data_IF_270408987134
#
_entry.id   IF_270408987134
#
_cell.length_a   1.000
_cell.length_b   1.000
_cell.length_c   1.000
_cell.angle_alpha   90.00
_cell.angle_beta   90.00
_cell.angle_gamma   90.00
#
_symmetry.space_group_name_H-M   'P 1'
#
loop_
_entity.id
_entity.type
_entity.pdbx_description
1 polymer ?
#
# COMPACT_ATOMS: atom_id res chain seq x y z
N UNK A 1 -25.90 76.02 18.61
CA UNK A 1 -25.20 77.97 19.07
C UNK A 1 -24.80 77.23 20.64
N UNK A 2 -23.65 77.22 20.76
CA UNK A 2 -23.16 77.05 22.39
C UNK A 2 -23.73 78.17 23.27
N UNK A 3 -23.59 77.64 24.19
CA UNK A 3 -24.10 78.98 25.24
C UNK A 3 -23.14 79.34 26.02
N UNK A 4 -22.88 80.87 26.22
CA UNK A 4 -22.03 81.15 26.91
C UNK A 4 -21.97 81.45 28.54
N UNK A 5 -21.52 80.86 29.24
CA UNK A 5 -21.37 80.54 30.80
C UNK A 5 -20.44 81.53 30.89
N UNK A 6 -20.34 82.90 32.16
CA UNK A 6 -19.46 83.58 32.76
C UNK A 6 -19.35 83.01 34.29
N UNK A 7 -18.02 82.73 34.70
CA UNK A 7 -18.09 82.37 36.40
C UNK A 7 -17.50 83.15 37.10
N UNK A 8 -16.86 84.47 36.44
CA UNK A 8 -15.92 85.24 36.66
C UNK A 8 -15.30 84.66 38.14
N UNK A 9 -14.81 85.11 39.22
CA UNK A 9 -13.59 84.59 40.12
C UNK A 9 -14.58 83.34 41.22
N UNK A 10 -15.07 83.21 40.85
CA UNK A 10 -16.83 82.05 41.91
C UNK A 10 -16.24 80.72 41.11
N UNK A 11 -14.78 80.33 41.33
CA UNK A 11 -14.16 78.89 41.49
C UNK A 11 -13.83 78.68 43.10
N UNK A 12 -13.44 77.76 43.37
CA UNK A 12 -12.60 76.98 44.39
C UNK A 12 -11.09 77.25 44.04
N UNK A 13 -10.93 76.66 43.04
CA UNK A 13 -9.19 76.74 42.73
C UNK A 13 -9.38 76.81 40.73
N UNK A 14 -8.71 77.39 40.15
CA UNK A 14 -8.33 77.31 39.01
C UNK A 14 -6.90 77.26 38.60
N UNK A 15 -6.89 76.19 37.91
CA UNK A 15 -5.36 75.63 37.25
C UNK A 15 -5.78 76.03 35.69
N UNK A 16 -4.64 76.81 34.86
CA UNK A 16 -4.23 76.35 33.59
C UNK A 16 -3.27 75.52 33.06
N UNK A 17 -3.38 74.78 32.25
CA UNK A 17 -2.48 74.19 31.39
C UNK A 17 -1.49 74.89 30.16
N UNK A 18 -0.38 74.08 29.35
CA UNK A 18 0.12 74.81 28.63
C UNK A 18 -0.93 75.13 27.63
N UNK A 19 -0.59 76.08 26.95
CA UNK A 19 -1.10 76.09 25.80
C UNK A 19 -0.49 75.49 24.68
N UNK A 20 -1.02 74.24 24.35
CA UNK A 20 -0.85 73.98 22.84
C UNK A 20 -0.49 74.42 21.92
N UNK A 21 0.30 73.92 20.67
CA UNK A 21 0.48 74.64 19.63
C UNK A 21 -0.94 74.48 18.40
N UNK A 22 -0.86 75.49 17.82
CA UNK A 22 -2.39 75.64 17.21
C UNK A 22 -2.64 74.48 15.77
N UNK A 23 -3.39 74.04 15.66
CA UNK A 23 -3.72 72.99 14.06
C UNK A 23 -2.91 73.79 13.17
N UNK A 24 -2.34 73.53 12.58
CA UNK A 24 -1.68 73.76 10.97
C UNK A 24 -1.63 72.80 10.03
N UNK A 25 -2.74 71.10 10.14
CA UNK A 25 -2.56 70.77 9.11
C UNK A 25 -3.50 69.68 9.63
N UNK A 26 -4.18 69.62 8.33
CA UNK A 26 -5.39 68.29 8.66
C UNK A 26 -4.37 67.75 7.47
N UNK A 27 -4.58 66.20 7.89
CA UNK A 27 -4.37 64.60 7.12
C UNK A 27 -5.35 64.55 6.45
N UNK A 28 -6.11 64.10 5.60
CA UNK A 28 -7.76 63.74 5.49
C UNK A 28 -6.87 62.41 5.14
N UNK A 29 -6.77 60.50 5.34
CA UNK A 29 -6.69 59.39 4.40
C UNK A 29 -8.10 58.94 4.06
N UNK A 30 -8.00 58.61 2.64
CA UNK A 30 -9.03 57.71 2.04
C UNK A 30 -8.85 56.52 1.79
N UNK A 31 -7.72 55.98 1.68
CA UNK A 31 -7.15 54.49 1.63
C UNK A 31 -5.79 54.43 2.18
N UNK A 32 -4.91 53.57 2.59
CA UNK A 32 -3.38 53.02 3.24
C UNK A 32 -2.81 53.55 2.35
N UNK A 33 -2.98 54.21 1.13
CA UNK A 33 -1.80 54.72 0.37
C UNK A 33 -2.14 56.40 -0.31
N UNK A 34 -3.26 56.20 -0.05
CA UNK A 34 -3.84 58.06 -0.58
C UNK A 34 -4.09 58.74 0.88
N UNK A 35 -3.87 59.87 0.98
CA UNK A 35 -4.04 60.96 2.10
C UNK A 35 -3.90 62.51 1.10
N UNK A 36 -5.00 62.99 1.46
CA UNK A 36 -5.00 64.57 1.15
C UNK A 36 -4.79 65.63 2.36
N UNK A 37 -3.59 66.61 2.45
CA UNK A 37 -2.99 67.08 3.60
C UNK A 37 -3.37 68.54 3.46
N UNK A 38 -3.81 69.47 3.88
CA UNK A 38 -4.43 70.60 3.87
C UNK A 38 -3.18 71.33 4.99
N UNK A 39 -2.66 72.43 4.26
CA UNK A 39 -1.71 73.23 5.51
C UNK A 39 -0.17 73.01 5.66
N UNK A 40 0.73 73.19 7.03
CA UNK A 40 1.97 72.96 7.27
C UNK A 40 2.46 72.77 8.32
N UNK A 41 3.62 71.94 8.72
CA UNK A 41 4.13 71.56 9.88
C UNK A 41 4.65 72.30 10.69
N UNK A 42 3.90 73.81 10.63
CA UNK A 42 4.25 74.86 12.04
C UNK A 42 3.59 74.52 12.86
N UNK A 43 2.94 73.19 13.88
CA UNK A 43 1.91 72.96 14.74
C UNK A 43 1.39 71.54 14.08
N UNK A 44 0.27 71.63 15.49
CA UNK A 44 -0.28 70.48 15.32
C UNK A 44 -0.88 69.74 14.53
N UNK A 45 -0.84 68.12 14.31
CA UNK A 45 -2.11 67.82 12.97
C UNK A 45 -2.82 66.88 13.59
N UNK A 46 -4.14 67.52 12.63
CA UNK A 46 -5.15 66.57 12.65
C UNK A 46 -5.23 65.32 11.20
N UNK A 47 -5.00 63.76 12.16
CA UNK A 47 -4.94 62.93 11.11
C UNK A 47 -6.56 62.43 10.88
N UNK A 48 -7.51 62.70 10.09
CA UNK A 48 -8.92 62.04 9.75
C UNK A 48 -8.73 60.97 8.44
N UNK A 49 -9.38 59.48 9.29
CA UNK A 49 -9.83 58.86 7.79
C UNK A 49 -11.29 59.15 7.46
N UNK A 50 -11.23 59.68 6.11
CA UNK A 50 -12.43 59.13 5.13
C UNK A 50 -12.70 59.17 3.44
N UNK A 51 -13.11 57.73 3.25
CA UNK A 51 -13.19 57.04 2.16
C UNK A 51 -13.56 57.78 1.09
N UNK A 52 -14.04 59.02 1.19
CA UNK A 52 -15.16 60.24 0.18
C UNK A 52 -14.65 61.09 0.34
N UNK A 53 -13.08 61.41 1.37
CA UNK A 53 -12.04 62.75 1.35
C UNK A 53 -11.97 63.16 -0.30
N UNK A 54 -11.57 64.63 -0.20
CA UNK A 54 -11.55 65.55 -1.29
C UNK A 54 -10.46 66.19 -0.85
N UNK A 55 -9.35 66.97 -1.71
CA UNK A 55 -8.93 68.10 -1.23
C UNK A 55 -9.40 69.29 -0.94
N UNK A 56 -10.73 69.57 -1.11
CA UNK A 56 -11.64 70.93 -0.72
C UNK A 56 -11.98 70.58 0.75
N UNK A 57 -12.56 69.35 0.97
CA UNK A 57 -12.51 69.09 2.39
C UNK A 57 -11.40 69.28 3.54
N UNK A 58 -10.30 68.24 3.14
CA UNK A 58 -9.35 68.34 3.88
C UNK A 58 -9.11 70.41 4.51
N UNK A 59 -8.67 70.98 2.99
CA UNK A 59 -9.09 72.86 3.11
C UNK A 59 -9.83 73.39 4.08
N UNK A 60 -11.27 72.72 3.83
CA UNK A 60 -12.16 73.71 4.66
C UNK A 60 -12.36 73.16 6.29
N UNK A 61 -11.45 72.01 6.33
CA UNK A 61 -11.70 71.43 7.68
C UNK A 61 -10.88 72.56 8.38
N UNK A 62 -9.35 72.74 7.47
CA UNK A 62 -8.48 73.56 8.30
C UNK A 62 -8.94 75.01 8.53
N UNK A 63 -9.47 75.91 7.24
CA UNK A 63 -10.06 76.86 7.51
C UNK A 63 -11.05 76.82 8.73
N UNK A 64 -11.60 76.23 8.89
CA UNK A 64 -12.61 76.22 10.38
C UNK A 64 -12.05 75.86 11.53
N UNK A 65 -11.19 75.64 11.79
CA UNK A 65 -10.27 75.80 12.71
C UNK A 65 -8.70 76.01 12.74
N UNK A 66 -8.19 76.93 12.05
CA UNK A 66 -7.46 78.04 11.95
C UNK A 66 -7.49 78.98 12.48
N UNK A 67 -6.77 79.37 13.47
CA UNK A 67 -6.33 80.38 14.43
C UNK A 67 -7.15 80.29 14.92
N UNK A 68 -7.69 79.45 15.95
CA UNK A 68 -8.08 78.77 17.11
C UNK A 68 -7.56 78.07 17.77
N UNK A 69 -7.00 78.79 19.09
CA UNK A 69 -6.31 78.18 20.21
C UNK A 69 -7.04 77.68 21.28
N UNK A 70 -6.55 76.55 21.72
CA UNK A 70 -7.29 75.65 22.52
C UNK A 70 -6.40 75.76 23.82
N UNK A 71 -7.05 76.45 25.05
CA UNK A 71 -7.19 76.71 26.38
C UNK A 71 -7.73 75.66 27.21
N UNK A 72 -6.65 74.51 28.05
CA UNK A 72 -6.51 74.04 28.80
C UNK A 72 -6.67 74.24 29.97
N UNK A 73 -7.64 74.08 31.08
CA UNK A 73 -8.17 74.48 32.38
C UNK A 73 -9.08 73.35 33.07
N UNK A 74 -8.61 73.15 34.61
CA UNK A 74 -9.46 72.99 35.33
C UNK A 74 -9.89 73.81 36.51
N UNK A 75 -11.48 74.07 36.63
CA UNK A 75 -12.13 74.94 37.60
C UNK A 75 -12.67 73.79 38.47
N UNK A 76 -12.33 73.92 39.59
CA UNK A 76 -12.66 72.82 41.04
C UNK A 76 -13.75 73.71 41.94
N UNK A 77 -15.04 73.64 42.42
CA UNK A 77 -16.34 74.36 42.80
C UNK A 77 -16.45 75.24 42.05
N UNK A 78 -16.76 74.99 40.77
CA UNK A 78 -17.48 76.18 39.86
C UNK A 78 -19.17 75.87 40.47
N UNK A 79 -19.22 77.17 40.02
CA UNK A 79 -21.11 77.70 40.39
C UNK A 79 -21.56 77.72 39.21
N UNK A 80 -21.57 76.60 38.33
CA UNK A 80 -22.18 76.46 37.10
C UNK A 80 -23.62 76.50 37.20
N UNK A 81 -24.22 77.26 36.13
CA UNK A 81 -25.71 77.04 35.84
C UNK A 81 -25.85 75.41 35.85
N UNK A 82 -26.85 74.23 36.31
CA UNK A 82 -27.06 72.90 35.99
C UNK A 82 -27.92 72.89 34.61
N UNK A 83 -28.06 73.84 33.72
CA UNK A 83 -28.50 73.99 32.14
C UNK A 83 -27.03 73.99 31.44
N UNK A 84 -25.90 73.99 31.83
CA UNK A 84 -24.61 74.18 31.27
C UNK A 84 -24.43 72.66 30.71
N UNK A 85 -23.99 72.20 29.65
CA UNK A 85 -23.90 71.18 28.88
C UNK A 85 -22.34 71.07 28.12
N UNK A 86 -22.01 69.67 28.21
CA UNK A 86 -20.95 69.81 27.53
C UNK A 86 -20.51 69.86 26.15
N UNK A 87 -19.83 70.88 26.32
CA UNK A 87 -19.85 71.77 24.62
C UNK A 87 -19.70 73.08 24.82
N UNK A 88 -20.35 73.34 25.76
CA UNK A 88 -21.06 74.89 26.24
C UNK A 88 -19.60 76.21 26.31
N UNK A 89 -19.32 76.99 25.49
CA UNK A 89 -18.37 78.27 26.39
C UNK A 89 -18.45 78.70 27.31
N UNK A 90 -17.34 78.65 28.60
CA UNK A 90 -17.53 78.87 29.42
C UNK A 90 -16.35 80.00 29.36
N UNK A 91 -16.45 80.86 30.77
CA UNK A 91 -14.92 82.00 30.81
C UNK A 91 -14.94 82.28 32.47
N UNK A 92 -14.03 81.81 32.51
CA UNK A 92 -13.77 81.71 34.50
C UNK A 92 -12.01 81.66 34.64
N UNK A 93 -12.12 82.82 36.10
CA UNK A 93 -11.19 83.27 36.47
C UNK A 93 -10.23 84.80 35.34
N UNK A 94 -11.29 84.69 33.98
CA UNK A 94 -10.41 85.49 32.67
C UNK A 94 -10.22 84.58 31.41
N UNK A 95 -9.67 83.58 31.92
CA UNK A 95 -9.99 82.22 31.06
C UNK A 95 -10.94 81.74 30.13
N UNK A 96 -10.70 81.71 28.84
CA UNK A 96 -12.05 81.79 27.57
C UNK A 96 -12.01 80.37 27.37
N UNK A 97 -12.73 79.22 27.27
CA UNK A 97 -12.46 77.97 26.73
C UNK A 97 -14.03 77.33 26.90
N UNK A 98 -13.75 75.90 26.34
CA UNK A 98 -15.04 75.20 26.22
C UNK A 98 -15.41 74.32 27.85
N UNK A 99 -16.48 73.76 28.08
CA UNK A 99 -16.65 72.84 29.07
C UNK A 99 -16.65 71.61 28.42
N UNK A 100 -15.18 71.06 28.40
CA UNK A 100 -14.82 69.32 27.77
C UNK A 100 -15.47 68.34 28.67
N UNK A 101 -15.79 68.29 29.95
CA UNK A 101 -16.10 67.53 30.98
C UNK A 101 -16.18 68.14 32.17
N UNK A 102 -17.68 67.50 32.37
CA UNK A 102 -18.00 67.90 33.89
C UNK A 102 -18.49 66.69 34.81
N UNK A 103 -17.36 66.74 36.38
CA UNK A 103 -17.50 66.26 37.20
C UNK A 103 -18.08 66.92 38.62
N UNK A 104 -19.81 66.21 38.49
CA UNK A 104 -20.05 66.40 39.76
C UNK A 104 -20.48 65.44 41.09
N UNK A 105 -19.59 66.14 42.11
CA UNK A 105 -19.55 65.73 43.51
C UNK A 105 -20.97 66.09 44.28
N UNK A 106 -21.18 64.80 44.39
CA UNK A 106 -22.73 64.81 45.30
C UNK A 106 -22.94 65.35 46.76
N UNK A 107 -22.26 66.24 47.15
CA UNK A 107 -22.31 66.69 48.54
C UNK A 107 -22.85 68.05 48.69
N UNK A 108 -22.59 68.78 49.76
CA UNK A 108 -23.93 69.78 50.44
C UNK A 108 -23.87 71.07 49.50
N UNK A 109 -22.79 71.50 48.76
CA UNK A 109 -22.66 72.45 47.80
C UNK A 109 -23.09 71.63 46.20
N UNK A 110 -23.26 70.65 45.80
CA UNK A 110 -23.04 70.36 44.41
C UNK A 110 -22.62 71.30 43.61
N UNK A 111 -21.26 71.85 43.82
CA UNK A 111 -20.41 72.02 42.57
C UNK A 111 -19.88 71.15 41.55
N UNK A 112 -19.86 71.70 40.74
CA UNK A 112 -19.15 70.91 39.44
C UNK A 112 -17.83 70.87 39.43
N UNK A 113 -16.96 70.14 39.12
CA UNK A 113 -15.47 70.35 38.63
C UNK A 113 -15.90 70.64 37.25
N UNK A 114 -15.00 71.35 36.57
CA UNK A 114 -15.56 71.23 34.92
C UNK A 114 -14.09 71.84 34.63
N UNK A 115 -14.00 71.16 33.42
CA UNK A 115 -12.32 71.09 32.65
C UNK A 115 -12.39 70.77 31.76
N UNK A 116 -11.18 71.16 30.48
CA UNK A 116 -10.96 70.92 29.12
C UNK A 116 -9.36 70.70 29.05
N UNK A 117 -9.66 69.38 29.43
CA UNK A 117 -7.61 68.45 29.82
C UNK A 117 -6.99 69.13 28.50
N UNK A 118 -6.08 68.30 28.66
CA UNK A 118 -5.01 68.80 27.50
C UNK A 118 -4.83 67.47 26.54
N UNK A 119 -5.12 65.83 27.50
CA UNK A 119 -5.05 65.35 26.49
C UNK A 119 -5.86 63.85 27.81
N UNK A 120 -7.02 63.49 27.07
CA UNK A 120 -7.05 61.91 27.71
C UNK A 120 -6.57 60.97 27.34
N UNK A 121 -5.56 60.30 27.73
CA UNK A 121 -5.34 58.84 27.93
C UNK A 121 -6.53 57.94 27.70
N UNK A 122 -7.42 57.64 26.90
CA UNK A 122 -8.27 56.84 27.08
C UNK A 122 -7.25 55.31 26.04
N UNK A 123 -6.93 54.60 26.60
CA UNK A 123 -6.59 53.22 26.54
C UNK A 123 -7.54 52.69 26.48
N UNK A 124 -7.97 51.54 25.62
CA UNK A 124 -9.18 50.74 25.55
C UNK A 124 -10.86 51.60 25.49
N UNK A 125 -10.81 51.83 24.27
CA UNK A 125 -12.29 51.72 23.68
C UNK A 125 -11.71 50.34 22.78
N UNK A 126 -12.80 49.28 22.43
CA UNK A 126 -12.63 48.80 20.84
C UNK A 126 -13.11 49.40 19.85
N UNK A 127 -12.08 49.79 18.78
CA UNK A 127 -12.30 50.71 17.67
C UNK A 127 -14.08 50.47 17.35
N UNK A 128 -15.17 51.37 17.58
CA UNK A 128 -16.22 51.16 17.06
C UNK A 128 -15.66 50.96 15.52
N UNK A 129 -16.08 49.94 14.60
CA UNK A 129 -16.37 49.95 13.35
C UNK A 129 -17.64 50.08 13.33
N UNK A 130 -17.74 51.01 12.28
CA UNK A 130 -19.04 51.89 11.75
C UNK A 130 -19.49 50.90 11.04
N UNK A 131 -20.99 50.98 10.83
CA UNK A 131 -21.71 49.87 9.81
C UNK A 131 -20.92 50.16 8.48
N UNK A 132 -20.63 51.09 8.10
CA UNK A 132 -19.91 50.95 6.40
C UNK A 132 -18.20 50.52 6.46
N UNK A 133 -17.81 50.59 7.83
CA UNK A 133 -16.76 49.18 7.99
C UNK A 133 -16.93 47.99 7.83
N UNK A 134 -17.96 47.61 8.22
CA UNK A 134 -18.62 46.13 8.82
C UNK A 134 -19.07 46.03 7.47
N UNK A 135 -19.85 46.57 7.01
CA UNK A 135 -20.01 46.52 5.58
C UNK A 135 -18.76 45.94 4.18
N UNK A 136 -18.03 47.14 4.40
CA UNK A 136 -16.51 47.04 3.70
C UNK A 136 -16.04 45.45 4.09
N UNK A 137 -15.51 45.41 5.21
CA UNK A 137 -14.87 44.29 5.33
C UNK A 137 -15.83 42.81 5.28
N UNK A 138 -17.02 43.00 5.64
CA UNK A 138 -18.20 42.35 4.59
C UNK A 138 -17.83 41.60 3.10
N UNK A 139 -17.67 42.80 2.21
CA UNK A 139 -17.86 42.66 0.91
C UNK A 139 -16.55 42.02 0.32
N UNK A 140 -15.48 42.01 1.05
CA UNK A 140 -13.91 41.86 1.03
C UNK A 140 -14.02 40.26 1.47
N UNK A 141 -14.92 40.42 2.30
CA UNK A 141 -14.68 38.82 2.79
C UNK A 141 -15.56 37.71 1.94
N UNK A 142 -16.80 38.68 0.82
CA UNK A 142 -16.97 37.93 -0.12
C UNK A 142 -16.04 37.44 -1.43
N UNK A 143 -16.53 36.93 -2.16
CA UNK A 143 -15.72 36.52 -3.58
C UNK A 143 -15.43 37.91 -4.19
N UNK A 144 -13.88 37.88 -4.39
CA UNK A 144 -13.28 39.14 -4.87
C UNK A 144 -11.99 38.42 -5.65
N UNK A 145 -11.51 39.65 -6.71
CA UNK A 145 -10.04 39.05 -7.31
C UNK A 145 -9.65 40.02 -7.02
N UNK A 146 -8.15 39.37 -6.57
CA UNK A 146 -6.78 40.47 -6.75
C UNK A 146 -5.83 40.06 -7.87
N UNK A 147 -5.35 41.17 -8.54
CA UNK A 147 -4.20 40.91 -9.50
C UNK A 147 -2.88 41.87 -8.31
N UNK A 148 -1.71 40.74 -8.17
CA UNK A 148 -0.60 41.69 -7.17
C UNK A 148 0.77 41.74 -8.66
N UNK A 149 1.51 42.80 -8.48
CA UNK A 149 2.65 42.96 -9.38
C UNK A 149 3.47 43.40 -8.64
N UNK A 150 4.30 42.86 -8.53
CA UNK A 150 5.59 43.29 -7.71
C UNK A 150 7.26 42.92 -8.68
N UNK A 151 8.27 43.81 -8.24
CA UNK A 151 9.85 43.26 -8.86
C UNK A 151 10.03 41.50 -8.71
N UNK A 152 9.19 41.31 -8.14
CA UNK A 152 9.67 39.23 -7.74
C UNK A 152 8.51 38.70 -8.10
N UNK A 153 7.51 39.10 -7.98
CA UNK A 153 6.14 38.28 -8.23
C UNK A 153 4.99 38.83 -9.02
N UNK A 154 4.66 38.24 -9.61
CA UNK A 154 3.25 38.24 -10.52
C UNK A 154 2.25 37.20 -10.23
N UNK A 155 1.22 38.21 -9.23
CA UNK A 155 0.33 36.68 -8.40
C UNK A 155 -1.13 37.12 -9.10
N UNK A 156 -1.86 36.17 -8.95
CA UNK A 156 -3.44 36.55 -9.46
C UNK A 156 -4.03 35.36 -8.73
N UNK A 157 -4.96 36.22 -7.90
CA UNK A 157 -5.70 35.57 -6.83
C UNK A 157 -6.86 35.33 -6.98
N UNK A 158 -8.29 34.75 -6.77
CA UNK A 158 -9.44 34.67 -6.66
C UNK A 158 -9.84 34.39 -5.35
N UNK A 159 -10.28 34.90 -4.17
CA UNK A 159 -10.51 34.49 -2.75
C UNK A 159 -12.06 34.81 -2.21
N UNK A 160 -12.47 33.70 -1.34
CA UNK A 160 -14.17 33.87 -0.67
C UNK A 160 -13.66 33.66 0.64
N UNK A 161 -13.44 34.50 2.11
CA UNK A 161 -13.14 34.63 2.57
C UNK A 161 -13.70 33.63 3.95
N UNK A 162 -15.31 33.95 3.56
CA UNK A 162 -16.47 33.53 4.27
C UNK A 162 -16.26 32.08 3.81
N UNK A 163 -16.22 31.54 2.32
CA UNK A 163 -16.24 29.99 2.79
C UNK A 163 -14.93 29.57 2.69
N UNK A 164 -13.76 30.01 3.24
CA UNK A 164 -12.63 29.77 2.95
C UNK A 164 -12.16 29.11 1.63
N UNK A 165 -12.25 29.64 0.45
CA UNK A 165 -12.17 28.90 -0.48
C UNK A 165 -11.20 30.01 -1.16
N UNK A 166 -9.94 29.53 -2.04
CA UNK A 166 -9.21 30.41 -2.59
C UNK A 166 -8.41 29.69 -4.33
N UNK A 167 -7.79 30.43 -4.92
CA UNK A 167 -7.52 30.07 -6.04
C UNK A 167 -6.50 30.78 -6.53
N UNK A 168 -5.09 30.87 -6.62
CA UNK A 168 -4.09 31.48 -6.91
C UNK A 168 -3.02 31.39 -8.05
N UNK A 169 -2.46 32.46 -8.96
CA UNK A 169 -1.10 31.67 -9.58
C UNK A 169 0.10 32.69 -9.45
N UNK A 170 0.90 32.23 -9.18
CA UNK A 170 2.04 32.88 -8.76
C UNK A 170 3.24 32.88 -9.47
N UNK A 171 3.73 33.88 -9.80
CA UNK A 171 4.72 33.57 -11.16
C UNK A 171 5.96 34.32 -10.79
N UNK A 172 6.91 33.66 -10.49
CA UNK A 172 8.54 33.96 -10.03
C UNK A 172 9.51 33.98 -11.15
N UNK A 173 10.91 33.91 -10.67
CA UNK A 173 11.85 33.82 -11.79
C UNK A 173 12.35 32.66 -11.87
N UNK A 174 12.33 31.23 -10.81
CA UNK A 174 12.44 30.26 -10.51
C UNK A 174 11.28 29.65 -10.77
N UNK A 175 10.14 29.78 -10.81
CA UNK A 175 9.15 28.97 -10.52
C UNK A 175 7.63 29.57 -11.20
N UNK A 176 7.06 28.36 -11.27
CA UNK A 176 5.61 29.03 -11.46
C UNK A 176 4.55 28.22 -10.40
N UNK A 177 3.73 28.82 -9.47
CA UNK A 177 3.22 27.91 -8.65
C UNK A 177 1.46 28.54 -9.10
N UNK A 178 0.84 27.27 -9.01
CA UNK A 178 -0.58 26.93 -9.29
C UNK A 178 -1.32 26.54 -7.63
N UNK A 179 -1.95 27.41 -7.22
CA UNK A 179 -2.94 26.56 -5.97
C UNK A 179 -4.07 26.68 -6.11
N UNK A 180 -5.02 25.91 -5.81
CA UNK A 180 -6.54 26.08 -4.89
C UNK A 180 -6.76 25.11 -4.18
N UNK A 181 -7.12 25.98 -3.25
CA UNK A 181 -7.68 25.54 -1.51
C UNK A 181 -9.14 25.62 -1.85
N UNK A 182 -9.91 24.41 -1.34
CA UNK A 182 -10.89 24.00 -0.95
C UNK A 182 -11.07 24.08 0.46
N UNK A 183 -12.53 23.77 0.43
CA UNK A 183 -12.92 23.61 2.34
C UNK A 183 -12.05 22.41 3.12
N UNK A 184 -12.26 21.91 3.98
CA UNK A 184 -11.25 21.06 5.14
C UNK A 184 -10.06 20.56 4.65
N UNK A 185 -9.26 21.82 4.77
CA UNK A 185 -7.87 21.90 4.32
C UNK A 185 -7.45 20.72 2.97
N UNK A 186 -8.77 20.82 1.85
CA UNK A 186 -7.46 20.49 0.89
C UNK A 186 -7.52 21.43 0.39
N UNK A 187 -6.21 20.65 -0.83
CA UNK A 187 -4.88 21.67 -1.29
C UNK A 187 -4.82 21.09 -2.51
N UNK A 188 -4.56 21.32 -3.33
CA UNK A 188 -4.66 21.17 -5.29
C UNK A 188 -3.25 21.93 -5.59
N UNK A 189 -2.00 21.76 -5.90
CA UNK A 189 -0.69 22.77 -6.53
C UNK A 189 -0.28 21.80 -7.43
N UNK A 190 -0.09 22.77 -8.34
CA UNK A 190 0.89 22.27 -9.71
C UNK A 190 2.33 23.63 -9.58
N UNK A 191 3.33 23.24 -9.00
CA UNK A 191 5.04 23.82 -8.81
C UNK A 191 5.69 23.34 -10.26
N UNK A 192 5.72 24.69 -11.07
CA UNK A 192 6.53 24.00 -11.70
C UNK A 192 8.37 24.76 -11.65
N UNK A 193 9.39 24.15 -12.07
CA UNK A 193 10.33 24.59 -12.07
C UNK A 193 11.34 24.11 -13.14
N UNK A 194 12.83 24.89 -13.49
CA UNK A 194 13.31 24.77 -14.39
C UNK A 194 13.93 23.16 -14.43
N UNK A 195 13.48 22.38 -12.82
CA UNK A 195 14.22 21.01 -13.19
C UNK A 195 13.40 20.06 -12.86
N UNK A 196 12.09 20.56 -12.57
CA UNK A 196 11.03 19.58 -12.32
C UNK A 196 9.45 20.36 -12.17
N UNK A 197 8.57 19.10 -12.37
CA UNK A 197 6.76 20.03 -12.64
C UNK A 197 6.56 18.83 -11.36
N UNK A 198 6.09 19.45 -10.18
CA UNK A 198 5.37 18.24 -9.10
C UNK A 198 4.11 19.01 -8.93
N UNK A 199 3.16 17.88 -8.84
CA UNK A 199 1.66 17.98 -8.55
C UNK A 199 1.34 17.03 -7.12
N UNK A 200 0.89 17.79 -6.97
CA UNK A 200 1.26 17.44 -5.22
C UNK A 200 -0.57 17.85 -4.78
N UNK A 201 -1.58 17.33 -4.36
CA UNK A 201 -2.99 17.11 -4.04
C UNK A 201 -3.36 16.34 -2.48
N UNK A 202 -3.66 16.89 -1.81
CA UNK A 202 -4.03 16.93 -0.18
C UNK A 202 -5.51 16.77 0.04
N UNK A 203 -6.41 15.63 -0.30
CA UNK A 203 -7.85 16.05 0.23
C UNK A 203 -7.89 15.08 0.63
N UNK A 204 -7.42 14.42 2.43
CA UNK A 204 -8.40 13.64 3.07
C UNK A 204 -8.09 12.27 2.75
N UNK A 205 -9.10 11.44 3.20
CA UNK A 205 -9.25 9.92 2.84
C UNK A 205 -9.65 9.63 1.33
N UNK A 206 -9.72 10.23 0.26
CA UNK A 206 -10.10 10.39 -1.08
C UNK A 206 -8.85 9.98 -2.10
N UNK A 207 -8.59 8.95 -2.80
CA UNK A 207 -7.25 9.10 -3.68
C UNK A 207 -7.25 10.01 -4.61
N UNK A 208 -5.87 10.77 -4.39
CA UNK A 208 -5.29 11.91 -5.24
C UNK A 208 -4.87 11.27 -6.67
N UNK A 209 -5.43 11.74 -7.49
CA UNK A 209 -5.14 11.16 -9.04
C UNK A 209 -4.39 12.59 -9.88
N UNK A 210 -3.15 11.85 -10.74
CA UNK A 210 -2.69 12.78 -11.69
C UNK A 210 -2.93 11.71 -12.76
N UNK A 211 -4.04 12.68 -13.63
CA UNK A 211 -4.21 12.49 -14.49
C UNK A 211 -3.70 13.19 -15.62
N UNK A 212 -2.91 12.96 -16.90
CA UNK A 212 -1.98 13.58 -17.90
C UNK A 212 -3.21 12.86 -18.92
N UNK A 213 -4.12 13.63 -19.45
CA UNK A 213 -5.17 13.44 -20.72
C UNK A 213 -4.55 14.24 -22.01
N UNK A 214 -4.87 13.57 -23.24
CA UNK A 214 -5.12 14.33 -24.25
C UNK A 214 -5.96 13.17 -24.87
N UNK A 215 -7.28 14.27 -25.71
CA UNK A 215 -8.34 13.97 -25.84
C UNK A 215 -9.11 12.68 -25.37
N UNK A 216 -9.12 12.64 -23.86
CA UNK A 216 -9.75 12.00 -22.95
C UNK A 216 -9.28 10.97 -22.69
N UNK A 217 -7.70 10.31 -23.32
CA UNK A 217 -6.86 9.03 -22.49
C UNK A 217 -5.67 9.84 -21.45
N UNK A 218 -6.06 9.50 -20.42
CA UNK A 218 -4.91 9.13 -18.92
C UNK A 218 -3.98 8.71 -19.23
N UNK A 219 -2.27 9.46 -19.41
CA UNK A 219 -1.27 9.00 -19.72
C UNK A 219 -1.41 7.98 -20.44
N UNK A 220 -1.76 8.76 -21.84
CA UNK A 220 -1.67 8.09 -22.87
C UNK A 220 -0.73 7.82 -23.95
N UNK A 221 0.32 7.08 -24.21
CA UNK A 221 1.19 7.70 -25.11
C UNK A 221 1.69 6.51 -25.95
N UNK A 222 1.76 5.85 -27.18
CA UNK A 222 2.44 5.10 -27.66
C UNK A 222 3.43 4.25 -27.20
N UNK A 223 4.41 5.33 -26.56
CA UNK A 223 5.37 4.58 -25.69
C UNK A 223 6.02 5.57 -23.98
N UNK A 224 5.30 4.94 -22.89
CA UNK A 224 6.03 5.84 -21.83
C UNK A 224 7.12 5.00 -21.18
N UNK A 225 7.84 5.92 -20.90
CA UNK A 225 9.08 4.86 -20.48
C UNK A 225 9.51 5.67 -19.08
N UNK A 226 9.38 4.89 -18.06
CA UNK A 226 9.95 5.34 -16.55
C UNK A 226 11.47 4.44 -16.66
N UNK A 227 12.34 5.55 -16.23
CA UNK A 227 14.05 5.35 -15.98
C UNK A 227 14.25 4.83 -14.26
N UNK A 228 14.97 4.24 -13.95
CA UNK A 228 15.26 3.81 -12.19
C UNK A 228 14.44 2.82 -12.21
N UNK A 229 14.25 2.72 -10.57
CA UNK A 229 13.72 2.03 -10.23
C UNK A 229 12.13 2.50 -9.91
N UNK A 230 11.13 1.62 -10.00
CA UNK A 230 9.58 1.85 -10.00
C UNK A 230 9.19 1.19 -8.48
N UNK A 231 9.17 2.13 -7.05
CA UNK A 231 9.03 1.37 -6.25
C UNK A 231 7.47 2.05 -5.47
N UNK A 232 6.61 0.87 -5.35
CA UNK A 232 5.34 1.32 -4.17
C UNK A 232 5.92 1.62 -2.91
N UNK A 233 5.75 2.59 -2.43
CA UNK A 233 6.23 2.77 -1.07
C UNK A 233 5.25 2.05 0.40
N UNK A 234 3.98 1.72 -0.26
CA UNK A 234 3.04 0.74 0.41
C UNK A 234 3.12 -0.17 0.18
N UNK A 235 2.98 -0.89 1.34
CA UNK A 235 3.09 -2.90 1.19
C UNK A 235 2.05 -3.29 -0.20
N UNK A 236 1.05 -2.34 -0.68
CA UNK A 236 0.18 -2.86 -1.29
C UNK A 236 -1.25 -3.76 -0.30
N UNK A 237 -1.27 -3.25 0.77
CA UNK A 237 -2.20 -4.08 1.62
C UNK A 237 -3.52 -4.21 0.89
N UNK A 238 -3.88 -2.92 0.83
CA UNK A 238 -4.96 -2.37 0.27
C UNK A 238 -5.07 -2.47 -1.53
N UNK A 239 -4.44 -2.83 -2.04
CA UNK A 239 -4.27 -2.95 -3.68
C UNK A 239 -4.11 -3.84 -4.50
N UNK A 240 -3.94 -4.00 -5.35
CA UNK A 240 -2.84 -5.07 -6.47
C UNK A 240 -2.66 -4.20 -7.25
N UNK A 241 -1.29 -4.51 -8.17
CA UNK A 241 -0.56 -3.98 -9.55
C UNK A 241 -1.13 -4.75 -10.19
N UNK A 242 -1.99 -4.22 -11.48
CA UNK A 242 -2.91 -5.14 -12.25
C UNK A 242 -1.67 -4.30 -13.74
N UNK A 243 -0.70 -4.79 -13.80
CA UNK A 243 -0.04 -4.63 -15.30
C UNK A 243 -0.98 -5.83 -16.17
N UNK A 244 -2.10 -5.41 -17.06
CA UNK A 244 -2.70 -5.27 -18.02
C UNK A 244 -2.18 -5.07 -19.05
N UNK A 245 -1.08 -6.51 -19.64
CA UNK A 245 -0.22 -6.12 -20.59
C UNK A 245 -0.07 -7.94 -21.18
N UNK A 246 0.12 -8.13 -22.25
CA UNK A 246 0.27 -9.59 -22.88
C UNK A 246 1.65 -10.25 -22.61
N UNK A 247 2.51 -9.55 -22.48
CA UNK A 247 3.84 -9.53 -22.26
C UNK A 247 4.88 -8.87 -21.10
N UNK A 248 5.27 -9.40 -20.01
CA UNK A 248 6.45 -9.21 -19.25
C UNK A 248 7.92 -9.53 -19.43
N UNK A 249 8.76 -8.48 -20.28
CA UNK A 249 9.97 -8.90 -20.29
C UNK A 249 10.99 -8.98 -18.67
N UNK A 250 11.16 -9.49 -18.08
CA UNK A 250 11.99 -9.77 -17.13
C UNK A 250 13.19 -10.77 -17.20
N UNK A 251 14.22 -10.80 -15.74
CA UNK A 251 15.15 -11.48 -15.63
C UNK A 251 14.77 -12.41 -14.85
N UNK A 252 14.18 -12.13 -13.70
CA UNK A 252 13.91 -12.62 -12.41
C UNK A 252 12.24 -12.11 -12.20
N UNK A 253 11.44 -13.19 -11.21
CA UNK A 253 9.89 -12.81 -10.94
C UNK A 253 10.22 -13.75 -9.55
N UNK A 254 10.48 -13.10 -8.42
CA UNK A 254 10.32 -13.42 -7.11
C UNK A 254 8.83 -13.27 -6.71
N UNK A 255 8.26 -14.30 -6.31
CA UNK A 255 6.46 -14.56 -6.07
C UNK A 255 6.34 -15.78 -5.40
N UNK A 256 5.47 -15.25 -4.57
CA UNK A 256 4.66 -16.59 -3.80
C UNK A 256 4.03 -17.38 -4.61
N UNK A 257 3.45 -16.96 -5.37
CA UNK A 257 2.53 -17.98 -6.49
C UNK A 257 2.51 -17.24 -7.81
N UNK A 258 2.56 -18.53 -8.96
CA UNK A 258 2.12 -18.19 -10.19
C UNK A 258 0.76 -18.71 -10.57
N UNK A 259 0.05 -17.88 -11.18
CA UNK A 259 -1.49 -18.34 -11.54
C UNK A 259 -0.97 -18.75 -13.04
N UNK A 260 -1.13 -19.65 -13.50
CA UNK A 260 -1.02 -20.04 -14.96
C UNK A 260 -2.60 -20.65 -15.17
N UNK A 261 -3.53 -19.53 -16.54
CA UNK A 261 -3.98 -20.27 -16.93
C UNK A 261 -4.09 -21.28 -18.21
N UNK A 262 -3.35 -22.14 -18.34
CA UNK A 262 -2.89 -22.95 -19.33
C UNK A 262 -1.44 -23.33 -18.54
N UNK A 263 -0.27 -23.71 -20.16
CA UNK A 263 0.32 -23.96 -19.57
C UNK A 263 1.67 -22.83 -19.78
N UNK A 264 2.90 -22.95 -19.10
CA UNK A 264 4.23 -22.33 -19.02
C UNK A 264 5.24 -22.71 -19.99
N UNK A 265 5.41 -21.91 -20.95
CA UNK A 265 6.46 -22.83 -21.77
C UNK A 265 8.30 -22.23 -21.78
N UNK A 266 8.41 -23.44 -21.67
CA UNK A 266 10.15 -23.50 -21.43
C UNK A 266 10.91 -23.58 -22.74
N UNK A 267 11.68 -22.38 -22.84
CA UNK A 267 12.23 -21.89 -24.06
C UNK A 267 13.93 -22.79 -23.62
N UNK A 268 14.44 -23.53 -24.19
CA UNK A 268 16.61 -23.52 -24.18
C UNK A 268 17.60 -22.78 -23.69
N UNK A 269 16.76 -21.37 -24.50
CA UNK A 269 17.88 -20.38 -24.30
C UNK A 269 16.79 -19.12 -23.92
N UNK A 270 17.86 -18.09 -23.10
CA UNK A 270 16.53 -16.36 -22.40
C UNK A 270 16.71 -15.97 -23.93
N UNK A 271 17.15 -15.69 -24.89
CA UNK A 271 17.28 -15.20 -25.83
C UNK A 271 16.86 -15.59 -27.27
N UNK A 272 16.35 -17.13 -27.24
CA UNK A 272 16.34 -17.79 -28.33
C UNK A 272 14.49 -18.29 -28.28
N UNK A 273 13.85 -18.38 -29.49
CA UNK A 273 12.46 -19.09 -29.44
C UNK A 273 12.24 -20.33 -29.79
N UNK A 274 14.02 -21.23 -29.35
CA UNK A 274 13.85 -22.59 -29.24
C UNK A 274 13.23 -23.04 -28.00
N UNK A 275 11.60 -24.02 -28.53
CA UNK A 275 10.76 -24.54 -27.43
C UNK A 275 11.57 -25.64 -26.89
N UNK A 276 11.51 -25.61 -25.79
CA UNK A 276 11.82 -26.78 -25.28
C UNK A 276 11.02 -28.01 -24.28
N UNK A 277 9.68 -27.59 -24.29
CA UNK A 277 8.74 -27.88 -23.49
C UNK A 277 8.06 -27.15 -22.74
N UNK A 278 6.79 -27.34 -21.42
CA UNK A 278 6.36 -26.51 -20.80
C UNK A 278 6.32 -27.39 -19.41
N UNK A 279 6.02 -26.41 -18.25
CA UNK A 279 5.75 -27.04 -17.23
C UNK A 279 3.68 -26.31 -17.00
N UNK A 280 2.80 -26.97 -16.94
CA UNK A 280 1.37 -26.81 -16.65
C UNK A 280 0.65 -27.84 -16.44
N UNK A 281 -0.67 -28.06 -16.29
CA UNK A 281 -1.23 -28.92 -16.61
C UNK A 281 -1.46 -29.91 -17.25
N UNK A 282 -1.57 -30.99 -17.28
CA UNK A 282 -1.67 -32.38 -18.26
C UNK A 282 -2.81 -33.16 -17.60
N UNK A 283 -3.27 -33.95 -18.56
CA UNK A 283 -4.09 -35.27 -18.32
C UNK A 283 -3.01 -36.40 -18.67
N UNK A 284 -2.98 -38.00 -18.02
CA UNK A 284 -2.33 -38.79 -18.16
C UNK A 284 -3.52 -40.24 -18.25
N UNK A 285 -3.21 -41.52 -18.98
CA UNK A 285 -4.10 -42.36 -18.53
C UNK A 285 -3.59 -43.13 -17.97
N UNK A 286 -4.01 -43.94 -16.95
CA UNK A 286 -3.83 -45.11 -15.92
C UNK A 286 -3.50 -46.59 -16.77
N UNK A 287 -2.72 -47.37 -16.25
CA UNK A 287 -2.69 -48.53 -17.41
C UNK A 287 -4.19 -49.30 -17.35
N UNK A 288 -4.77 -48.67 -16.82
CA UNK A 288 -6.00 -49.62 -15.96
C UNK A 288 -7.77 -48.29 -17.20
N UNK A 289 -6.96 -47.80 -18.05
CA UNK A 289 -7.57 -46.77 -18.67
C UNK A 289 -8.41 -45.69 -18.62
N UNK A 290 -7.93 -45.28 -16.92
CA UNK A 290 -8.83 -44.70 -16.36
C UNK A 290 -7.72 -42.95 -16.53
N UNK A 291 -8.47 -41.48 -16.71
CA UNK A 291 -8.33 -40.22 -17.01
C UNK A 291 -7.73 -39.78 -15.90
N UNK A 292 -6.69 -38.98 -15.38
CA UNK A 292 -6.04 -38.35 -14.26
C UNK A 292 -5.32 -36.98 -14.90
N UNK A 293 -5.33 -36.14 -14.11
CA UNK A 293 -4.81 -35.13 -14.36
C UNK A 293 -4.10 -34.36 -13.20
N UNK A 294 -2.99 -33.59 -13.04
CA UNK A 294 -2.45 -32.47 -12.29
C UNK A 294 -1.17 -32.27 -13.02
N UNK A 295 -0.26 -31.64 -12.30
CA UNK A 295 0.40 -30.97 -12.46
C UNK A 295 2.04 -31.71 -13.49
N UNK A 296 2.44 -31.22 -14.50
CA UNK A 296 3.38 -31.89 -15.36
C UNK A 296 4.91 -30.92 -15.80
N UNK A 297 6.00 -31.63 -16.08
CA UNK A 297 6.55 -30.67 -16.82
C UNK A 297 6.67 -32.04 -18.44
N UNK A 298 7.08 -31.44 -19.07
CA UNK A 298 6.37 -32.16 -20.59
C UNK A 298 7.74 -31.50 -21.56
N UNK A 299 8.49 -32.53 -22.66
CA UNK A 299 9.23 -32.15 -23.68
C UNK A 299 8.06 -31.53 -24.60
N UNK A 300 8.37 -30.50 -25.64
CA UNK A 300 7.75 -29.93 -26.86
C UNK A 300 6.75 -30.67 -27.45
N UNK A 301 7.11 -32.27 -27.77
CA UNK A 301 6.13 -32.93 -28.27
C UNK A 301 5.50 -34.08 -27.68
N UNK A 302 5.13 -33.85 -26.20
CA UNK A 302 4.48 -34.20 -25.46
C UNK A 302 5.11 -36.11 -25.03
N UNK A 303 6.33 -35.98 -25.59
CA UNK A 303 6.60 -37.83 -25.43
C UNK A 303 7.65 -37.92 -24.45
N UNK A 304 8.23 -36.94 -23.72
CA UNK A 304 8.65 -37.46 -22.58
C UNK A 304 7.61 -36.47 -21.60
N UNK A 305 7.38 -37.32 -20.30
CA UNK A 305 6.36 -36.39 -19.58
C UNK A 305 6.82 -36.89 -17.91
N UNK A 306 6.84 -35.97 -16.80
CA UNK A 306 6.61 -36.17 -15.51
C UNK A 306 5.07 -35.79 -15.15
N UNK A 307 4.46 -36.53 -14.48
CA UNK A 307 3.13 -36.11 -14.48
C UNK A 307 3.20 -36.35 -12.76
N UNK A 308 2.12 -35.74 -12.15
CA UNK A 308 2.44 -35.74 -10.47
C UNK A 308 0.32 -35.59 -10.73
N UNK A 309 -0.51 -36.72 -10.51
CA UNK A 309 -1.73 -36.86 -10.22
C UNK A 309 -2.24 -36.79 -9.01
N UNK A 310 -3.77 -36.68 -8.96
CA UNK A 310 -4.18 -37.11 -7.93
C UNK A 310 -4.14 -39.05 -7.34
N UNK A 311 -3.49 -39.50 -8.20
CA UNK A 311 -3.44 -41.33 -8.30
C UNK A 311 -2.31 -41.65 -8.44
N UNK A 312 -0.95 -40.69 -8.19
CA UNK A 312 0.15 -41.08 -8.51
C UNK A 312 1.10 -40.30 -9.17
N UNK A 313 2.48 -40.59 -9.04
CA UNK A 313 3.61 -40.03 -10.01
C UNK A 313 3.57 -40.81 -11.05
N UNK A 314 3.87 -40.44 -11.97
CA UNK A 314 4.40 -41.27 -13.77
C UNK A 314 5.50 -40.66 -14.48
N UNK A 315 6.37 -41.31 -14.80
CA UNK A 315 7.21 -41.08 -15.72
C UNK A 315 7.15 -42.07 -17.22
N UNK A 316 7.05 -41.22 -18.08
CA UNK A 316 6.98 -41.91 -19.57
C UNK A 316 8.04 -41.19 -20.70
N UNK A 317 8.03 -42.16 -21.72
CA UNK A 317 8.28 -41.74 -23.16
C UNK A 317 7.86 -42.12 -23.93
N UNK A 318 7.09 -41.57 -25.28
CA UNK A 318 6.17 -41.53 -26.40
C UNK A 318 5.15 -42.13 -26.20
N UNK A 319 4.55 -41.27 -25.31
CA UNK A 319 2.76 -42.36 -24.77
C UNK A 319 3.11 -43.17 -23.55
N UNK A 320 4.03 -43.73 -23.61
CA UNK A 320 4.19 -45.14 -22.50
C UNK A 320 4.72 -44.49 -21.29
N UNK A 321 3.86 -44.96 -20.45
CA UNK A 321 4.55 -44.78 -18.97
C UNK A 321 5.42 -45.93 -18.59
N UNK A 322 6.54 -45.44 -17.87
CA UNK A 322 7.86 -46.98 -18.04
C UNK A 322 8.16 -46.60 -16.09
N UNK A 323 7.63 -45.76 -15.96
CA UNK A 323 7.77 -45.74 -14.21
C UNK A 323 6.22 -45.42 -13.31
N UNK A 324 5.51 -45.92 -12.82
CA UNK A 324 4.25 -45.64 -12.57
C UNK A 324 4.39 -45.69 -10.96
N UNK A 325 4.45 -44.86 -9.89
CA UNK A 325 4.51 -44.95 -8.24
C UNK A 325 3.12 -44.45 -8.23
N UNK A 326 2.27 -45.52 -7.63
CA UNK A 326 0.98 -45.34 -6.84
C UNK A 326 1.20 -45.44 -5.54
N UNK A 327 0.21 -45.47 -4.32
CA UNK A 327 -0.09 -45.59 -3.01
C UNK A 327 -0.36 -47.13 -2.87
N UNK A 328 0.07 -48.09 -3.38
CA UNK A 328 -0.10 -49.65 -3.67
C UNK A 328 1.38 -49.99 -3.86
N UNK A 329 1.73 -49.28 -5.36
CA UNK A 329 2.64 -50.11 -5.74
C UNK A 329 4.08 -49.20 -6.82
N UNK A 330 4.91 -49.92 -6.89
CA UNK A 330 5.50 -49.17 -7.82
C UNK A 330 5.90 -50.26 -9.29
N UNK A 331 5.61 -49.69 -10.10
CA UNK A 331 5.79 -50.58 -11.47
C UNK A 331 6.58 -49.45 -12.22
N UNK A 332 7.34 -50.62 -12.55
CA UNK A 332 8.50 -50.69 -14.07
C UNK A 332 8.35 -51.73 -15.03
N UNK A 333 7.59 -50.64 -16.34
CA UNK A 333 7.77 -51.84 -17.51
C UNK A 333 8.43 -52.05 -18.35
N UNK A 334 9.66 -51.55 -18.38
CA UNK A 334 10.76 -52.20 -19.29
C UNK A 334 11.13 -53.44 -18.72
N UNK A 335 11.82 -53.94 -20.19
CA UNK A 335 12.05 -55.15 -20.26
C UNK A 335 13.75 -55.27 -19.52
N UNK A 336 14.03 -54.26 -18.34
CA UNK A 336 15.45 -54.65 -18.21
C UNK A 336 15.55 -53.51 -16.61
N UNK A 337 15.50 -53.89 -15.60
CA UNK A 337 15.77 -53.13 -14.56
C UNK A 337 17.77 -53.32 -14.07
N UNK A 338 18.40 -52.26 -14.22
CA UNK A 338 19.92 -52.70 -14.45
C UNK A 338 20.33 -52.08 -12.66
N UNK A 339 20.93 -52.98 -11.90
CA UNK A 339 21.25 -52.42 -10.43
C UNK A 339 22.26 -52.77 -10.44
N UNK A 340 23.38 -51.69 -9.87
CA UNK A 340 25.18 -52.04 -9.83
C UNK A 340 24.85 -52.30 -8.28
N UNK A 341 24.74 -53.62 -7.91
CA UNK A 341 24.97 -54.02 -6.64
C UNK A 341 23.92 -54.87 -6.28
N UNK A 342 23.78 -55.69 -5.86
CA UNK A 342 22.44 -56.74 -5.04
C UNK A 342 20.67 -55.66 -4.27
N UNK A 343 19.71 -56.08 -4.60
CA UNK A 343 19.17 -55.49 -4.38
C UNK A 343 18.62 -56.46 -2.71
N UNK A 344 18.51 -55.01 -1.67
CA UNK A 344 18.41 -55.26 -0.21
C UNK A 344 17.02 -56.03 -0.05
N UNK A 345 16.95 -57.11 0.48
CA UNK A 345 15.73 -57.57 0.81
C UNK A 345 15.16 -57.80 2.57
N UNK A 346 14.21 -56.73 2.63
CA UNK A 346 14.35 -56.61 4.32
C UNK A 346 13.50 -57.88 5.03
N UNK A 347 14.67 -58.47 5.87
CA UNK A 347 14.42 -59.89 6.85
C UNK A 347 14.90 -59.84 8.05
N UNK A 348 14.11 -58.36 8.78
CA UNK A 348 14.35 -58.16 10.19
C UNK A 348 13.25 -59.30 10.99
N UNK A 349 14.52 -59.85 11.95
CA UNK A 349 13.54 -60.70 12.72
C UNK A 349 12.11 -60.24 13.47
N UNK A 350 12.44 -58.92 13.87
CA UNK A 350 11.47 -58.52 15.06
C UNK A 350 9.84 -58.51 14.03
N UNK A 351 10.05 -58.23 12.43
CA UNK A 351 8.83 -58.05 11.81
C UNK A 351 8.62 -59.27 11.22
N UNK A 352 8.79 -60.59 11.57
CA UNK A 352 8.64 -61.76 11.15
C UNK A 352 8.22 -62.45 12.67
N UNK A 353 5.96 -63.01 12.26
CA UNK A 353 5.92 -64.02 13.12
C UNK A 353 5.66 -65.34 12.92
N UNK A 354 5.29 -66.28 13.88
CA UNK A 354 5.37 -67.73 13.30
C UNK A 354 6.24 -68.12 12.29
N UNK A 355 7.51 -68.36 13.07
CA UNK A 355 8.82 -68.88 12.24
C UNK A 355 8.61 -70.30 12.57
N UNK A 356 8.78 -70.88 11.41
CA UNK A 356 9.10 -72.15 11.53
C UNK A 356 10.13 -72.65 10.73
N UNK A 357 10.94 -73.11 11.57
CA UNK A 357 12.43 -73.74 10.79
C UNK A 357 12.55 -75.43 10.02
N UNK A 358 11.74 -76.11 10.24
CA UNK A 358 11.20 -77.10 9.79
C UNK A 358 10.42 -76.87 8.39
N UNK A 359 11.45 -76.97 7.37
CA UNK A 359 10.32 -76.78 6.46
C UNK A 359 10.30 -78.41 5.32
N UNK A 360 10.28 -79.00 6.12
CA UNK A 360 10.02 -80.81 5.10
C UNK A 360 8.91 -80.90 4.75
N UNK A 361 7.38 -80.34 5.09
CA UNK A 361 6.44 -79.91 3.98
C UNK A 361 6.36 -79.79 2.58
N UNK A 362 7.52 -78.69 2.47
CA UNK A 362 7.66 -78.14 1.45
C UNK A 362 8.98 -78.99 0.63
N UNK A 363 9.41 -79.57 1.55
CA UNK A 363 10.92 -80.17 0.55
C UNK A 363 10.42 -81.31 -0.96
N UNK A 364 9.07 -81.97 -0.79
CA UNK A 364 8.24 -82.52 -1.77
C UNK A 364 8.57 -81.51 -3.19
N UNK A 365 7.90 -80.59 -2.62
CA UNK A 365 8.04 -79.62 -4.21
C UNK A 365 8.89 -79.17 -5.03
N UNK A 366 9.99 -79.35 -4.04
CA UNK A 366 11.59 -79.28 -4.27
C UNK A 366 12.38 -80.38 -5.49
N UNK A 367 11.70 -81.53 -4.67
CA UNK A 367 12.04 -82.76 -5.79
C UNK A 367 11.18 -83.01 -6.57
N UNK A 368 10.36 -82.22 -7.36
CA UNK A 368 9.35 -82.56 -8.49
C UNK A 368 9.58 -81.08 -9.03
N UNK A 369 10.80 -80.11 -8.79
CA UNK A 369 10.78 -78.90 -10.17
C UNK A 369 11.23 -79.34 -11.05
N UNK A 370 11.71 -78.94 -12.26
CA UNK A 370 11.41 -79.33 -13.37
C UNK A 370 12.41 -78.19 -14.15
N UNK A 371 13.67 -78.14 -13.82
CA UNK A 371 14.36 -77.01 -14.45
C UNK A 371 14.64 -77.28 -15.97
N UNK A 372 14.40 -76.21 -16.48
CA UNK A 372 14.39 -76.00 -17.98
C UNK A 372 14.92 -74.92 -18.81
N UNK A 373 15.15 -75.12 -19.96
CA UNK A 373 15.47 -73.69 -20.71
C UNK A 373 14.29 -73.59 -21.59
N UNK A 374 14.27 -72.38 -21.99
CA UNK A 374 12.99 -72.11 -22.75
C UNK A 374 13.32 -70.25 -23.72
N UNK A 375 12.79 -69.80 -24.61
CA UNK A 375 12.96 -68.56 -25.33
C UNK A 375 11.72 -68.23 -25.38
N UNK A 376 11.48 -66.95 -24.79
CA UNK A 376 10.12 -66.03 -24.61
C UNK A 376 9.88 -65.89 -26.49
N UNK A 377 8.29 -66.00 -26.74
CA UNK A 377 7.64 -65.74 -27.48
C UNK A 377 8.14 -64.29 -28.57
N UNK A 378 8.53 -64.16 -29.88
CA UNK A 378 9.75 -63.46 -30.46
C UNK A 378 11.27 -63.22 -29.96
N UNK A 379 11.72 -63.53 -29.10
CA UNK A 379 12.97 -63.25 -28.34
C UNK A 379 14.27 -64.93 -29.48
N UNK A 380 14.83 -64.04 -29.32
CA UNK A 380 16.31 -65.22 -29.58
C UNK A 380 17.15 -65.93 -28.70
N UNK A 381 17.11 -65.24 -27.44
CA UNK A 381 17.78 -65.33 -26.43
C UNK A 381 17.55 -66.98 -25.62
N UNK A 382 17.89 -67.77 -25.25
CA UNK A 382 17.66 -68.99 -24.11
C UNK A 382 17.89 -68.73 -23.17
N UNK A 383 17.08 -68.83 -22.23
CA UNK A 383 16.75 -68.68 -20.95
C UNK A 383 16.33 -70.33 -20.03
N UNK A 384 17.24 -69.53 -18.58
CA UNK A 384 16.80 -71.12 -18.06
C UNK A 384 15.88 -70.58 -16.65
N UNK A 385 15.19 -71.97 -16.47
CA UNK A 385 14.03 -71.55 -15.19
C UNK A 385 13.54 -72.39 -14.72
N UNK A 386 12.39 -72.48 -14.17
CA UNK A 386 11.04 -73.41 -14.22
C UNK A 386 10.07 -72.34 -14.60
N UNK A 387 9.19 -73.16 -14.87
CA UNK A 387 7.59 -73.06 -15.58
C UNK A 387 6.94 -73.08 -14.50
N UNK A 388 6.09 -71.64 -14.36
CA UNK A 388 5.15 -71.72 -12.73
C UNK A 388 4.07 -72.38 -12.93
N UNK A 389 3.13 -72.83 -13.88
CA UNK A 389 1.98 -74.28 -13.74
C UNK A 389 3.03 -75.04 -13.87
N UNK A 390 4.32 -75.46 -13.68
CA UNK A 390 4.52 -77.09 -13.59
C UNK A 390 5.16 -76.61 -12.18
N UNK A 391 4.88 -75.42 -11.48
CA UNK A 391 5.36 -75.74 -9.73
C UNK A 391 3.91 -75.45 -9.20
N UNK A 392 3.20 -75.22 -9.87
CA UNK A 392 1.27 -74.99 -9.12
C UNK A 392 0.94 -76.84 -9.16
N UNK A 393 1.41 -77.25 -10.44
CA UNK A 393 1.35 -78.99 -10.61
C UNK A 393 1.86 -79.52 -8.93
N UNK A 394 3.31 -79.20 -9.14
CA UNK A 394 4.21 -80.19 -7.47
C UNK A 394 3.87 -79.92 -6.65
N UNK A 395 2.77 -78.45 -5.98
CA UNK A 395 2.12 -78.07 -5.11
C UNK A 395 0.71 -78.87 -4.88
N UNK A 396 0.44 -78.65 -6.07
CA UNK A 396 -1.08 -80.07 -5.99
C UNK A 396 -0.45 -81.22 -5.70
N UNK A 397 0.35 -81.68 -6.44
CA UNK A 397 0.70 -83.25 -6.20
C UNK A 397 1.19 -83.31 -4.49
N UNK A 398 1.81 -82.52 -3.80
CA UNK A 398 2.32 -82.20 -2.56
C UNK A 398 1.05 -81.54 -1.35
N UNK A 399 -0.45 -81.51 -1.90
CA UNK A 399 -0.83 -81.57 -1.30
C UNK A 399 -1.00 -80.17 -0.92
N UNK A 400 -0.10 -79.29 -1.33
CA UNK A 400 -0.28 -77.53 -0.65
C UNK A 400 -0.68 -76.54 -1.28
N UNK A 401 -1.69 -76.04 -0.57
CA UNK A 401 -2.41 -74.72 -1.17
C UNK A 401 -1.61 -74.01 -1.52
N UNK A 402 -1.62 -73.14 -2.96
CA UNK A 402 -1.02 -71.66 -3.15
C UNK A 402 -1.07 -70.79 -2.13
N UNK A 403 -1.66 -70.44 -1.46
CA UNK A 403 -2.20 -69.51 -0.63
C UNK A 403 -1.41 -69.99 0.86
N UNK A 404 -0.75 -70.64 0.75
CA UNK A 404 0.80 -71.66 1.74
C UNK A 404 2.01 -70.97 0.58
N UNK A 405 2.13 -70.78 -0.06
CA UNK A 405 3.00 -70.94 -1.03
C UNK A 405 4.00 -69.32 -2.39
N UNK A 406 3.98 -68.82 -0.62
CA UNK A 406 4.07 -67.28 -1.63
C UNK A 406 5.13 -67.01 -2.79
N UNK A 407 6.13 -68.19 -3.54
CA UNK A 407 6.66 -68.43 -3.98
C UNK A 407 5.86 -68.74 -5.49
N UNK A 408 4.78 -68.67 -5.58
CA UNK A 408 4.09 -68.94 -7.20
C UNK A 408 3.17 -67.32 -6.78
N UNK A 409 3.11 -66.94 -7.92
CA UNK A 409 2.32 -65.63 -7.83
C UNK A 409 1.34 -65.89 -8.88
N UNK A 410 -0.06 -65.70 -8.68
CA UNK A 410 -0.85 -65.99 -9.35
C UNK A 410 -2.37 -65.14 -9.47
N UNK A 411 -2.16 -64.10 -11.09
CA UNK A 411 -2.93 -62.88 -10.92
C UNK A 411 -3.53 -63.38 -11.66
N UNK A 412 -5.04 -63.39 -11.51
CA UNK A 412 -6.80 -63.45 -12.44
C UNK A 412 -6.60 -62.46 -13.51
N UNK A 413 -7.39 -62.92 -14.63
CA UNK A 413 -7.66 -62.31 -15.55
C UNK A 413 -8.15 -60.73 -15.30
N UNK A 414 -7.19 -59.88 -16.33
CA UNK A 414 -7.32 -58.67 -16.44
C UNK A 414 -7.33 -58.11 -17.74
N UNK A 415 -7.87 -56.46 -18.10
CA UNK A 415 -7.55 -55.90 -19.30
C UNK A 415 -6.02 -55.80 -19.77
N UNK A 416 -4.68 -55.75 -18.37
CA UNK A 416 -3.38 -55.93 -18.78
C UNK A 416 -3.30 -57.45 -19.04
N UNK A 417 -3.79 -58.36 -18.83
CA UNK A 417 -3.58 -60.13 -18.91
C UNK A 417 -4.74 -60.80 -19.09
N UNK A 418 -5.31 -60.63 -20.00
CA UNK A 418 -6.28 -61.20 -20.47
C UNK A 418 -6.74 -62.77 -20.33
N UNK A 419 -5.41 -63.53 -19.94
CA UNK A 419 -5.19 -64.89 -19.81
C UNK A 419 -4.89 -65.08 -18.23
N UNK A 420 -4.79 -63.92 -17.62
CA UNK A 420 -3.53 -63.71 -16.21
C UNK A 420 -2.38 -64.08 -16.32
N UNK A 421 -1.53 -64.06 -15.63
CA UNK A 421 -0.78 -64.33 -14.92
C UNK A 421 0.03 -65.32 -14.03
N UNK A 422 0.96 -65.70 -14.39
CA UNK A 422 1.81 -66.85 -13.45
C UNK A 422 2.95 -66.16 -13.45
N UNK A 423 3.95 -65.71 -11.92
CA UNK A 423 5.20 -65.31 -11.86
C UNK A 423 5.51 -66.02 -10.68
N UNK A 424 6.90 -66.12 -10.72
CA UNK A 424 7.70 -66.95 -9.82
C UNK A 424 8.67 -66.30 -8.95
N UNK A 425 9.03 -66.44 -7.52
CA UNK A 425 9.77 -65.48 -6.64
C UNK A 425 11.25 -66.67 -6.52
N UNK A 426 11.86 -66.05 -7.58
CA UNK A 426 13.22 -67.44 -7.21
C UNK A 426 13.69 -67.25 -5.95
N UNK A 427 13.45 -65.88 -5.47
CA UNK A 427 14.63 -65.77 -3.82
C UNK A 427 13.85 -66.83 -2.69
N UNK A 428 12.79 -66.97 -3.16
CA UNK A 428 11.82 -68.08 -2.18
C UNK A 428 12.39 -69.24 -2.20
N UNK A 429 12.29 -69.92 -3.67
CA UNK A 429 12.74 -71.26 -3.94
C UNK A 429 14.23 -71.54 -3.69
N UNK A 430 14.79 -70.72 -4.08
CA UNK A 430 16.15 -70.86 -3.40
C UNK A 430 16.64 -71.27 -1.94
N UNK A 431 15.66 -70.32 -1.33
CA UNK A 431 15.47 -70.65 -0.21
C UNK A 431 15.48 -72.11 0.66
N UNK A 432 14.81 -72.94 -0.38
CA UNK A 432 14.59 -74.70 -0.01
C UNK A 432 15.88 -75.50 -0.55
N UNK A 433 16.40 -74.84 -1.52
CA UNK A 433 18.02 -75.19 -1.51
C UNK A 433 18.99 -75.56 -0.52
N UNK A 434 19.01 -74.09 0.13
CA UNK A 434 19.78 -74.60 1.33
C UNK A 434 19.21 -75.80 2.35
N UNK A 435 18.00 -76.21 2.38
CA UNK A 435 17.59 -77.27 3.18
C UNK A 435 18.29 -78.33 2.45
N UNK A 436 17.73 -78.36 1.34
CA UNK A 436 18.32 -79.71 0.77
C UNK A 436 19.55 -79.80 0.68
N UNK A 437 20.04 -78.96 0.45
CA UNK A 437 21.73 -78.91 0.71
C UNK A 437 21.91 -79.09 2.17
N UNK A 438 21.60 -78.92 3.07
CA UNK A 438 22.06 -80.03 4.12
C UNK A 438 21.77 -81.04 4.64
N UNK A 439 20.26 -81.28 4.13
CA UNK A 439 20.12 -82.47 3.96
C UNK A 439 20.80 -83.59 3.26
N UNK A 440 21.27 -82.93 2.07
CA UNK A 440 22.56 -84.17 1.54
C UNK A 440 23.80 -84.59 2.23
N UNK A 441 24.41 -83.19 3.26
CA UNK A 441 25.26 -83.21 3.45
C UNK A 441 24.95 -84.24 4.89
N UNK A 442 23.86 -83.94 5.58
CA UNK A 442 23.98 -84.47 6.63
C UNK A 442 23.98 -86.57 6.42
N UNK A 443 23.10 -86.48 4.87
CA UNK A 443 23.40 -88.19 4.49
C UNK A 443 24.37 -88.55 3.99
N UNK A 444 25.07 -87.86 3.95
CA UNK A 444 26.48 -88.13 3.48
C UNK A 444 27.57 -88.53 4.34
N UNK A 445 27.10 -88.11 5.29
CA UNK A 445 28.02 -87.82 6.67
C UNK A 445 27.69 -89.52 7.06
N UNK A 446 25.93 -89.63 7.50
CA UNK A 446 25.75 -91.22 7.77
C UNK A 446 25.79 -91.91 6.73
N UNK A 447 26.27 -91.73 5.38
CA UNK A 447 26.98 -92.62 4.31
C UNK A 447 28.02 -93.21 5.03
N UNK A 448 29.41 -92.15 5.13
CA UNK A 448 30.31 -92.33 5.37
C UNK A 448 30.70 -93.17 6.82
N UNK A 449 30.04 -92.54 7.55
CA UNK A 449 30.27 -93.30 8.92
C UNK A 449 29.78 -94.57 8.68
N UNK A 450 28.67 -95.08 8.02
CA UNK A 450 28.52 -96.93 8.11
C UNK A 450 29.55 -97.42 7.06
N UNK A 451 29.76 -96.50 6.19
CA UNK A 451 31.67 -97.26 5.30
C UNK A 451 32.14 -97.52 6.31
N UNK A 452 33.08 -96.47 6.86
CA UNK A 452 34.03 -96.06 7.87
C UNK A 452 33.75 -97.74 9.24
N UNK A 453 32.54 -97.71 9.66
CA UNK A 453 32.16 -98.71 10.80
C UNK A 453 32.16 -100.25 10.04
N UNK A 454 32.52 -100.25 8.45
CA UNK A 454 32.21 -101.97 8.25
C UNK A 454 33.79 -102.22 7.93
N UNK A 455 34.74 -101.89 8.29
CA UNK A 455 36.46 -101.89 8.28
C UNK A 455 36.95 -102.42 9.53
N UNK A 456 36.60 -101.68 10.65
CA UNK A 456 36.36 -102.55 12.00
C UNK A 456 35.68 -103.67 12.41
#
# INVERSE_FOLDING_TARGET
MSDKFFLGPHVGELETGDIPANISRVNLSVDSDHYYTAGDDTGRAIEVTCPWGTQEMANSILAAISGKTYQPYTATDALLDPAAEIGDAVTVGGYYSVIASINNLFDRACAPTISAPESDEIDDEYPYESKERRETNRQLAQTHSLITKTAEEIRLEVANEIDGLSASISVQLDSITSTVQGLGNQVSQIQQTVNSITLDVTNGTASSQIRLEINGITVASQTIRFTGDVVFESDLSDGTTLISGGCIRTGEISANYIHLGGKMDVYRTASGSSFGGYIGYMSGMTASGSSTAGIAIASSNEAAVVICTTNGARMGYDGVSTVVCTSTQVSITGDTVFINGEPATTSDARLKTEKQYDVEKYLGVFDRLKPCTFVYDGHKRRHFGLIAQEVQEALADEGIPESDFAALCTELPSEEHPDGLYTLRYGEIQIMAIAKIQQLEKKIKDLEGKLNGRFD
#
